data_IF_604910978073
#
_entry.id   IF_604910978073
#
_cell.length_a   1.000
_cell.length_b   1.000
_cell.length_c   1.000
_cell.angle_alpha   90.00
_cell.angle_beta   90.00
_cell.angle_gamma   90.00
#
_symmetry.space_group_name_H-M   'P 1'
#
loop_
_entity.id
_entity.type
_entity.pdbx_description
1 polymer ?
#
# COMPACT_ATOMS: atom_id res chain seq x y z
N UNK A 1 0.00 -17.45 -1.54
CA UNK A 1 1.59 -17.78 -1.33
C UNK A 1 2.19 -16.43 -0.89
N UNK A 2 2.72 -16.33 -0.12
CA UNK A 2 3.11 -14.50 0.20
C UNK A 2 4.78 -14.38 -0.92
N UNK A 3 4.91 -13.63 -1.53
CA UNK A 3 6.17 -13.25 -2.55
C UNK A 3 6.58 -11.96 -2.15
N UNK A 4 7.80 -11.56 -3.00
CA UNK A 4 8.31 -9.88 -3.26
C UNK A 4 8.48 -9.47 -4.38
N UNK A 5 8.25 -8.42 -5.04
CA UNK A 5 8.60 -8.15 -6.63
C UNK A 5 10.22 -8.22 -6.47
N UNK A 6 10.75 -8.23 -5.98
CA UNK A 6 12.25 -8.46 -5.98
C UNK A 6 12.54 -9.97 -6.15
N UNK A 7 11.75 -10.43 -5.96
CA UNK A 7 11.76 -12.07 -6.51
C UNK A 7 11.37 -12.70 -8.11
N UNK A 8 10.26 -11.57 -7.95
CA UNK A 8 9.35 -11.75 -9.37
C UNK A 8 10.38 -11.35 -10.52
N UNK A 9 10.77 -9.94 -10.37
CA UNK A 9 11.42 -9.29 -11.47
C UNK A 9 12.71 -10.18 -11.87
N UNK A 10 13.33 -10.80 -10.73
CA UNK A 10 14.44 -11.67 -11.31
C UNK A 10 14.21 -12.55 -12.23
N UNK A 11 12.68 -13.05 -12.20
CA UNK A 11 12.69 -14.52 -12.94
C UNK A 11 11.93 -14.00 -14.25
N UNK A 12 11.81 -14.67 -15.69
CA UNK A 12 11.58 -14.59 -16.97
C UNK A 12 10.00 -14.97 -16.21
N UNK A 13 9.22 -14.40 -18.00
CA UNK A 13 8.07 -14.96 -17.71
C UNK A 13 7.84 -16.53 -18.45
N UNK A 14 8.79 -17.31 -18.38
CA UNK A 14 8.50 -18.64 -18.78
C UNK A 14 8.79 -19.54 -17.90
N UNK A 15 9.70 -18.73 -16.70
CA UNK A 15 9.83 -19.26 -15.34
C UNK A 15 8.53 -19.35 -14.50
N UNK A 16 7.93 -18.16 -14.84
CA UNK A 16 6.85 -17.82 -13.87
C UNK A 16 5.71 -18.44 -14.41
N UNK A 17 5.52 -18.69 -16.00
CA UNK A 17 4.56 -19.95 -16.40
C UNK A 17 4.61 -21.06 -16.01
N UNK A 18 5.97 -21.56 -15.76
CA UNK A 18 6.69 -23.13 -15.06
C UNK A 18 5.70 -22.84 -13.63
N UNK A 19 5.97 -22.00 -12.51
CA UNK A 19 5.16 -21.70 -11.89
C UNK A 19 3.98 -22.08 -11.41
N UNK A 20 3.13 -21.33 -12.54
CA UNK A 20 1.62 -21.37 -12.47
C UNK A 20 1.35 -22.85 -13.02
N UNK A 21 2.16 -23.63 -13.84
CA UNK A 21 1.70 -25.01 -14.23
C UNK A 21 2.06 -26.03 -13.13
N UNK A 22 2.66 -25.46 -12.37
CA UNK A 22 3.36 -26.33 -10.66
C UNK A 22 2.25 -26.04 -9.86
N UNK A 23 1.28 -24.74 -10.01
CA UNK A 23 -0.19 -24.31 -9.47
C UNK A 23 -0.26 -23.53 -8.22
N UNK A 24 0.80 -22.11 -8.65
CA UNK A 24 1.02 -20.76 -7.91
C UNK A 24 0.15 -20.35 -8.82
N UNK A 25 -1.31 -20.20 -8.56
CA UNK A 25 -2.61 -19.02 -8.73
C UNK A 25 -2.90 -18.12 -8.21
N UNK A 26 -2.03 -18.08 -7.33
CA UNK A 26 -2.03 -16.92 -6.77
C UNK A 26 -0.76 -15.60 -5.52
N UNK A 27 -0.76 -14.93 -5.65
CA UNK A 27 0.58 -14.07 -4.77
C UNK A 27 -0.07 -13.14 -3.92
N UNK A 28 0.33 -12.52 -3.13
CA UNK A 28 0.58 -11.86 -2.46
C UNK A 28 1.69 -10.97 -1.88
N UNK A 29 1.87 -9.76 -2.52
CA UNK A 29 3.19 -9.06 -2.23
C UNK A 29 2.70 -7.86 -1.32
N UNK A 30 3.82 -7.43 -0.59
CA UNK A 30 3.73 -6.01 -0.20
C UNK A 30 4.99 -5.24 -0.87
N UNK A 31 4.35 -4.14 -1.63
CA UNK A 31 4.47 -2.91 -2.30
C UNK A 31 4.90 -1.90 -1.11
N UNK A 32 4.21 -1.93 -0.31
CA UNK A 32 4.68 -0.82 1.35
C UNK A 32 4.24 0.71 0.37
N UNK A 33 5.75 1.13 -0.47
CA UNK A 33 5.11 2.62 -1.38
C UNK A 33 5.47 1.82 -3.03
N UNK A 34 5.25 2.73 -3.36
CA UNK A 34 5.65 3.13 -5.03
C UNK A 34 6.57 4.22 -4.94
N UNK A 35 7.62 5.07 -3.72
CA UNK A 35 8.27 6.39 -4.20
C UNK A 35 9.77 5.49 -3.59
N UNK A 36 10.69 5.34 -4.48
CA UNK A 36 12.15 4.83 -4.54
C UNK A 36 12.92 5.63 -3.61
N UNK A 37 12.51 6.55 -3.12
CA UNK A 37 13.03 7.21 -1.93
C UNK A 37 12.31 6.37 -0.59
N UNK A 38 11.57 6.08 -0.32
CA UNK A 38 10.53 5.52 1.06
C UNK A 38 11.40 4.32 0.90
N UNK A 39 10.88 3.12 -0.35
CA UNK A 39 11.77 2.46 -0.54
C UNK A 39 12.40 1.84 0.04
N UNK A 40 13.80 3.04 -0.81
CA UNK A 40 15.21 3.09 0.03
C UNK A 40 15.23 3.25 1.59
N UNK A 41 14.80 4.23 1.82
CA UNK A 41 14.90 4.78 3.46
C UNK A 41 14.27 3.37 4.33
N UNK A 42 13.27 2.78 4.00
CA UNK A 42 13.10 1.43 4.47
C UNK A 42 14.22 0.09 4.13
N UNK A 43 14.73 -0.01 3.19
CA UNK A 43 15.41 -0.45 3.01
C UNK A 43 14.73 -2.05 2.38
N UNK A 44 13.71 -2.00 1.43
CA UNK A 44 12.69 -2.67 1.02
C UNK A 44 13.18 -3.75 -0.23
N UNK A 45 14.77 -3.01 -0.75
CA UNK A 45 15.42 -4.07 -1.41
C UNK A 45 14.73 -4.16 -3.06
N UNK A 46 13.89 -3.48 -3.34
CA UNK A 46 13.58 -3.15 -4.64
C UNK A 46 13.59 -1.50 -5.39
N UNK A 47 12.92 -1.27 -7.06
CA UNK A 47 12.83 0.21 -6.96
C UNK A 47 11.48 -0.23 -7.66
N UNK A 48 10.44 1.42 -7.47
CA UNK A 48 9.15 1.20 -8.46
C UNK A 48 8.78 0.63 -10.01
N UNK A 49 9.92 0.57 -10.57
CA UNK A 49 10.49 0.07 -11.99
C UNK A 49 10.45 -1.39 -11.48
N UNK A 50 11.02 -1.79 -11.03
CA UNK A 50 11.34 -3.48 -10.85
C UNK A 50 9.79 -4.23 -10.20
N UNK A 51 9.00 -3.38 -9.18
CA UNK A 51 7.91 -3.62 -9.23
C UNK A 51 6.71 -3.63 -10.17
N UNK A 52 6.74 -2.73 -10.92
CA UNK A 52 6.11 -2.65 -12.22
C UNK A 52 6.52 -3.64 -13.06
N UNK A 53 8.03 -4.15 -13.47
CA UNK A 53 8.41 -5.26 -14.19
C UNK A 53 7.83 -6.73 -13.71
N UNK A 54 7.83 -6.67 -12.64
CA UNK A 54 6.99 -7.92 -11.89
C UNK A 54 5.78 -8.02 -11.90
N UNK A 55 5.13 -6.96 -11.89
CA UNK A 55 3.51 -6.86 -12.09
C UNK A 55 3.16 -6.85 -13.70
N UNK A 56 3.77 -6.86 -14.50
CA UNK A 56 3.86 -7.14 -15.74
C UNK A 56 4.07 -8.44 -16.30
N UNK A 57 5.21 -8.93 -15.78
CA UNK A 57 5.97 -10.18 -15.96
C UNK A 57 4.60 -11.52 -15.16
N UNK A 58 4.02 -11.14 -13.97
CA UNK A 58 2.74 -11.95 -13.31
C UNK A 58 1.59 -11.68 -14.28
N UNK A 59 1.54 -10.60 -15.08
CA UNK A 59 0.25 -10.41 -16.16
C UNK A 59 0.49 -11.60 -16.93
N UNK A 60 1.25 -11.30 -17.89
CA UNK A 60 1.80 -12.27 -18.61
C UNK A 60 1.82 -13.68 -18.57
N UNK A 61 2.48 -14.35 -17.51
CA UNK A 61 2.17 -15.59 -16.72
C UNK A 61 1.07 -15.69 -16.79
N UNK A 62 0.35 -15.25 -15.91
CA UNK A 62 -1.54 -15.06 -16.20
C UNK A 62 -1.98 -15.54 -14.49
N UNK A 63 -0.44 -15.21 -13.44
CA UNK A 63 -0.78 -15.49 -12.13
C UNK A 63 -1.73 -14.10 -11.61
N UNK A 64 -2.32 -14.24 -10.71
CA UNK A 64 -3.39 -13.52 -10.30
C UNK A 64 -2.44 -12.74 -8.81
N UNK A 65 -2.43 -11.27 -8.34
CA UNK A 65 -1.63 -11.12 -7.59
C UNK A 65 -2.45 -9.99 -6.66
N UNK A 66 -2.44 -10.33 -5.09
CA UNK A 66 -2.81 -8.79 -4.31
C UNK A 66 -1.67 -8.01 -3.80
N UNK A 67 -1.76 -7.00 -3.36
CA UNK A 67 -0.42 -5.78 -3.24
C UNK A 67 -1.13 -5.63 -1.93
N UNK A 68 -0.26 -4.70 -0.72
CA UNK A 68 -0.47 -3.69 -0.26
C UNK A 68 0.47 -2.52 -0.15
N UNK A 69 -0.11 -1.39 0.53
CA UNK A 69 0.47 -0.12 0.61
C UNK A 69 0.06 0.20 2.49
N UNK A 70 1.65 0.73 2.79
CA UNK A 70 1.72 1.43 4.13
C UNK A 70 1.44 3.29 4.27
N UNK A 71 0.28 3.14 4.77
CA UNK A 71 -0.12 4.53 5.08
C UNK A 71 0.89 5.26 6.03
N UNK A 72 1.27 6.90 5.39
CA UNK A 72 2.19 7.04 6.37
C UNK A 72 3.47 6.94 6.57
N UNK A 73 3.83 5.52 5.37
CA UNK A 73 5.29 4.99 5.00
C UNK A 73 6.24 6.08 4.77
N UNK A 74 5.86 7.01 3.89
CA UNK A 74 6.81 8.42 3.98
C UNK A 74 6.79 9.48 4.94
N UNK A 75 6.24 9.03 6.31
CA UNK A 75 6.61 10.07 7.43
C UNK A 75 5.56 11.20 7.21
N UNK A 76 6.10 12.67 7.98
CA UNK A 76 5.63 13.48 7.53
C UNK A 76 5.74 14.74 6.55
N UNK A 77 7.10 13.98 6.13
CA UNK A 77 7.30 14.77 5.34
C UNK A 77 7.57 14.23 3.32
N UNK A 78 7.35 12.89 3.03
CA UNK A 78 7.32 12.25 1.89
C UNK A 78 6.18 11.91 1.63
N UNK A 79 4.92 12.15 1.98
CA UNK A 79 3.82 11.60 1.70
C UNK A 79 3.36 12.30 0.49
N UNK A 80 3.72 13.33 -0.08
CA UNK A 80 3.30 13.65 -1.44
C UNK A 80 4.17 12.38 -2.58
N UNK A 81 5.48 12.30 -1.92
CA UNK A 81 6.74 11.15 -2.95
C UNK A 81 5.91 10.04 -2.93
N UNK A 82 5.52 9.36 -1.68
CA UNK A 82 4.12 8.11 -1.41
C UNK A 82 3.24 8.13 -2.35
N UNK A 83 2.76 9.11 -1.85
CA UNK A 83 1.13 9.00 -3.09
C UNK A 83 1.48 9.03 -4.50
N UNK A 84 2.45 9.80 -5.23
CA UNK A 84 2.90 9.61 -6.41
C UNK A 84 3.27 8.53 -7.13
N UNK A 85 4.12 8.40 -6.29
CA UNK A 85 5.19 6.81 -6.44
C UNK A 85 4.22 5.86 -6.55
N UNK A 86 3.04 5.33 -5.24
CA UNK A 86 2.19 4.50 -4.67
C UNK A 86 1.29 4.55 -6.56
N UNK A 87 0.55 5.45 -6.48
CA UNK A 87 -0.12 5.72 -7.64
C UNK A 87 0.35 5.23 -9.16
N UNK A 88 1.61 5.79 -9.10
CA UNK A 88 2.28 4.94 -10.64
C UNK A 88 2.48 3.48 -10.84
N UNK A 89 3.01 3.15 -9.82
CA UNK A 89 2.94 1.53 -9.39
C UNK A 89 1.37 0.95 -9.91
N UNK A 90 0.66 1.26 -9.04
CA UNK A 90 -0.47 0.47 -9.33
C UNK A 90 -1.64 1.06 -10.43
N UNK A 91 -1.46 2.09 -11.08
CA UNK A 91 -1.39 2.38 -12.62
C UNK A 91 -1.35 1.90 -13.40
N UNK A 92 0.22 1.16 -13.42
CA UNK A 92 0.86 0.46 -14.54
C UNK A 92 0.62 -0.95 -14.19
N UNK A 93 0.34 -1.28 -13.19
CA UNK A 93 0.28 -2.84 -13.28
C UNK A 93 -1.22 -3.32 -12.98
N UNK A 94 -1.40 -4.46 -12.81
CA UNK A 94 -2.78 -5.49 -12.74
C UNK A 94 -3.00 -6.17 -11.63
N UNK A 95 -3.48 -5.75 -10.64
CA UNK A 95 -3.38 -5.84 -9.53
C UNK A 95 -4.87 -6.86 -9.08
N UNK A 96 -4.85 -7.86 -8.47
CA UNK A 96 -6.30 -8.14 -8.65
C UNK A 96 -6.98 -7.97 -7.07
N UNK A 97 -6.25 -7.59 -6.39
CA UNK A 97 -6.17 -6.91 -4.95
C UNK A 97 -5.34 -5.75 -4.49
N UNK A 98 -5.73 -4.39 -3.43
CA UNK A 98 -4.77 -3.66 -3.09
C UNK A 98 -5.55 -3.22 -1.41
N UNK A 99 -4.67 -3.69 -0.71
CA UNK A 99 -4.99 -3.34 0.49
C UNK A 99 -4.38 -2.13 1.07
N UNK A 100 -5.00 -0.70 2.00
CA UNK A 100 -4.42 -0.03 2.33
C UNK A 100 -3.97 -0.37 3.70
N UNK A 101 -3.20 -0.18 4.28
CA UNK A 101 -2.82 -0.33 5.91
C UNK A 101 -2.30 0.80 6.39
N UNK A 102 -1.95 1.39 7.79
CA UNK A 102 -2.05 2.47 8.29
C UNK A 102 -0.38 1.81 9.53
N UNK A 103 0.59 2.46 8.43
CA UNK A 103 1.85 2.62 9.42
C UNK A 103 1.78 2.03 10.91
N UNK A 104 2.11 0.99 11.32
CA UNK A 104 1.88 0.30 12.97
C UNK A 104 3.45 0.24 13.44
N UNK A 105 4.12 1.20 13.81
CA UNK A 105 5.62 1.50 14.36
C UNK A 105 5.94 0.02 15.40
N UNK A 106 6.13 -0.74 15.32
CA UNK A 106 6.59 -1.52 16.74
C UNK A 106 8.00 -1.65 17.18
N UNK A 107 8.16 -1.90 18.37
CA UNK A 107 9.48 -1.41 19.36
C UNK A 107 10.08 -2.61 19.15
N UNK A 108 11.61 -2.29 18.94
CA UNK A 108 12.69 -3.16 18.44
C UNK A 108 12.47 -3.72 16.78
N UNK A 109 12.11 -2.47 16.29
CA UNK A 109 12.48 -2.70 14.93
C UNK A 109 13.38 -1.30 14.40
N UNK A 110 13.77 -1.33 13.21
CA UNK A 110 14.85 0.06 12.82
C UNK A 110 13.69 1.30 12.77
N UNK A 111 12.82 1.21 12.21
CA UNK A 111 11.90 2.47 11.87
C UNK A 111 11.13 3.01 13.20
N UNK A 112 11.22 2.07 14.40
CA UNK A 112 10.44 2.68 15.57
C UNK A 112 12.01 3.26 16.45
N UNK A 113 13.33 2.63 16.06
CA UNK A 113 14.78 3.65 16.79
C UNK A 113 15.00 4.77 15.99
N UNK A 114 14.54 4.95 14.62
CA UNK A 114 14.41 6.39 14.05
C UNK A 114 13.65 7.01 14.36
N UNK A 115 12.53 6.75 14.94
CA UNK A 115 11.33 7.79 15.14
C UNK A 115 11.79 8.21 16.60
N UNK A 116 12.34 6.83 17.73
CA UNK A 116 12.77 7.50 19.07
C UNK A 116 14.09 8.67 18.87
N UNK A 117 14.57 8.56 17.72
CA UNK A 117 15.79 9.03 17.64
C UNK A 117 15.10 10.73 17.00
N UNK A 118 14.05 10.94 16.30
CA UNK A 118 13.75 12.26 15.77
C UNK A 118 14.32 12.10 14.40
N UNK A 119 14.78 10.94 13.98
CA UNK A 119 15.24 10.93 12.31
C UNK A 119 13.63 10.70 11.46
N UNK A 120 12.45 10.07 12.19
CA UNK A 120 11.59 9.97 11.28
C UNK A 120 10.48 10.57 12.25
N UNK A 121 9.78 11.45 11.61
CA UNK A 121 8.51 12.16 11.97
C UNK A 121 7.35 11.36 11.42
N UNK A 122 6.61 11.14 12.25
CA UNK A 122 5.28 10.27 12.28
C UNK A 122 4.27 10.94 11.49
N UNK A 123 3.48 10.78 10.53
CA UNK A 123 2.64 11.50 9.94
C UNK A 123 1.64 11.50 10.65
N UNK A 124 0.23 12.59 11.17
CA UNK A 124 -0.67 12.70 11.65
C UNK A 124 -1.58 12.14 11.01
N UNK A 125 -2.88 11.94 11.69
CA UNK A 125 -3.81 10.85 11.43
C UNK A 125 -4.83 11.76 10.20
N UNK A 126 -4.61 12.56 10.01
CA UNK A 126 -5.11 13.59 8.73
C UNK A 126 -4.16 13.61 7.90
N UNK A 127 -2.93 13.61 8.03
CA UNK A 127 -1.87 13.25 6.79
C UNK A 127 -2.30 11.56 6.19
N UNK A 128 -2.18 10.91 6.97
CA UNK A 128 -2.88 9.43 6.89
C UNK A 128 -3.81 9.23 5.58
N UNK A 129 -4.94 10.38 6.49
CA UNK A 129 -6.38 10.18 5.73
C UNK A 129 -6.59 10.63 4.34
N UNK A 130 -5.45 12.09 4.25
CA UNK A 130 -5.21 12.66 3.05
C UNK A 130 -4.67 11.37 1.54
N UNK A 131 -3.62 10.85 2.11
CA UNK A 131 -2.80 9.94 1.58
C UNK A 131 -3.81 9.02 0.95
N UNK A 132 -4.76 8.28 1.97
CA UNK A 132 -5.90 6.91 1.48
C UNK A 132 -6.64 8.02 0.77
N UNK A 133 -7.17 9.25 0.53
CA UNK A 133 -8.04 9.67 -0.22
C UNK A 133 -7.94 9.94 -1.68
N UNK A 134 -6.37 10.91 -1.35
CA UNK A 134 -5.38 10.90 -2.66
C UNK A 134 -5.13 9.82 -3.43
N UNK A 135 -4.97 8.76 -2.76
CA UNK A 135 -4.22 7.66 -3.89
C UNK A 135 -5.45 7.01 -4.14
N UNK A 136 -7.22 6.77 -3.36
CA UNK A 136 -8.09 6.24 -3.27
C UNK A 136 -8.36 7.11 -5.44
N UNK A 137 -8.82 8.14 -4.55
CA UNK A 137 -8.82 9.41 -6.16
C UNK A 137 -8.32 8.97 -7.48
N UNK A 138 -7.07 8.91 -7.29
CA UNK A 138 -6.12 9.00 -8.54
C UNK A 138 -6.06 7.20 -8.91
N UNK A 139 -6.40 6.55 -8.17
CA UNK A 139 -6.40 5.07 -8.41
C UNK A 139 -7.07 4.77 -9.97
N UNK A 140 -7.14 4.14 -11.40
CA UNK A 140 -7.20 3.87 -11.60
C UNK A 140 -6.76 2.50 -12.53
N UNK A 141 -7.88 1.75 -11.79
CA UNK A 141 -7.19 0.12 -12.26
C UNK A 141 -6.86 -0.81 -13.93
N UNK A 142 -6.14 -1.69 -14.72
CA UNK A 142 -6.79 -1.96 -15.39
C UNK A 142 -7.34 -3.28 -15.54
N UNK A 143 -8.40 -3.84 -14.41
CA UNK A 143 -9.16 -4.65 -14.17
C UNK A 143 -10.00 -4.20 -12.99
N UNK A 144 -11.15 -4.86 -12.48
CA UNK A 144 -11.50 -5.06 -11.81
C UNK A 144 -10.51 -5.71 -10.58
N UNK A 145 -10.46 -4.91 -9.53
CA UNK A 145 -9.52 -4.83 -8.73
C UNK A 145 -10.43 -5.05 -7.29
N UNK A 146 -9.87 -5.39 -6.39
CA UNK A 146 -10.77 -5.69 -4.34
C UNK A 146 -9.80 -4.50 -3.76
N UNK A 147 -10.09 -3.70 -3.55
CA UNK A 147 -9.84 -3.03 -2.47
C UNK A 147 -10.46 -2.75 -0.80
N UNK A 148 -9.44 -3.04 -0.09
CA UNK A 148 -10.09 -2.88 1.18
C UNK A 148 -9.21 -1.90 2.10
N UNK A 149 -9.54 -0.98 3.34
CA UNK A 149 -8.92 0.02 3.78
C UNK A 149 -9.45 0.20 4.72
N UNK A 150 -8.85 0.67 6.37
CA UNK A 150 -8.94 1.17 7.55
C UNK A 150 -8.71 0.56 8.51
N UNK A 151 -8.03 -0.73 8.59
CA UNK A 151 -6.98 -1.32 9.27
C UNK A 151 -6.08 -0.70 10.19
N UNK A 152 -6.32 -0.78 11.44
CA UNK A 152 -5.81 0.25 12.31
C UNK A 152 -5.90 1.99 12.34
N UNK A 153 -6.79 2.21 12.14
CA UNK A 153 -7.07 3.33 12.41
C UNK A 153 -8.30 2.95 13.57
N UNK A 154 -8.32 4.55 14.43
CA UNK A 154 -9.08 4.52 16.12
C UNK A 154 -10.60 3.89 15.38
N UNK A 155 -11.15 3.81 14.63
CA UNK A 155 -12.39 3.75 14.44
C UNK A 155 -13.00 2.23 13.84
N UNK A 156 -11.43 1.48 13.42
CA UNK A 156 -11.74 -0.21 12.97
C UNK A 156 -12.44 -0.18 12.30
N UNK A 157 -13.11 0.46 11.36
CA UNK A 157 -13.81 0.35 10.16
C UNK A 157 -13.10 0.07 9.05
N UNK A 158 -13.27 -1.31 8.33
CA UNK A 158 -12.50 -1.61 7.21
C UNK A 158 -13.69 -1.22 6.37
N UNK A 159 -13.23 -0.17 5.24
CA UNK A 159 -14.18 -0.43 4.17
C UNK A 159 -13.41 -1.02 3.09
N UNK A 160 -14.18 -2.17 2.04
CA UNK A 160 -14.31 -2.30 1.02
C UNK A 160 -14.86 -2.46 -0.24
N UNK A 161 -14.80 -3.23 -1.06
CA UNK A 161 -15.17 -2.68 -2.86
C UNK A 161 -14.43 -3.40 -4.03
N UNK A 162 -15.33 -3.38 -4.79
CA UNK A 162 -14.64 -3.68 -6.19
C UNK A 162 -14.46 -2.10 -6.59
N UNK A 163 -13.16 -1.88 -7.51
CA UNK A 163 -12.83 -1.12 -7.93
C UNK A 163 -12.89 -1.31 -9.73
N UNK A 164 -13.27 -0.01 -10.81
CA UNK A 164 -13.82 0.94 -10.55
C UNK A 164 -15.33 1.07 -9.93
N UNK A 165 -15.95 0.25 -10.09
CA UNK A 165 -17.88 0.04 -9.45
C UNK A 165 -18.25 1.01 -8.54
N UNK A 166 -17.06 0.64 -7.41
CA UNK A 166 -17.47 0.65 -6.02
C UNK A 166 -16.93 2.47 -5.48
N UNK A 167 -16.20 3.33 -6.54
CA UNK A 167 -15.58 3.88 -6.19
C UNK A 167 -16.10 4.84 -5.64
N UNK A 168 -17.20 5.36 -6.04
CA UNK A 168 -17.67 6.45 -4.83
C UNK A 168 -18.17 5.91 -4.10
N UNK A 169 -18.62 4.89 -4.36
CA UNK A 169 -18.93 4.34 -2.58
C UNK A 169 -18.45 4.46 -1.70
N UNK A 170 -16.90 4.03 -1.93
CA UNK A 170 -16.09 4.03 -0.52
C UNK A 170 -15.54 5.80 -0.51
N UNK A 171 -15.06 5.80 -1.77
CA UNK A 171 -14.66 7.48 -1.47
C UNK A 171 -15.73 8.70 -0.58
N UNK A 172 -16.99 7.77 -0.40
CA UNK A 172 -18.29 8.61 0.43
C UNK A 172 -18.05 8.29 1.58
N UNK A 173 -18.20 6.70 1.94
CA UNK A 173 -17.77 6.01 3.13
C UNK A 173 -16.59 7.18 3.45
N UNK A 174 -15.44 7.19 3.39
CA UNK A 174 -14.18 7.70 3.78
C UNK A 174 -14.66 8.93 4.40
N UNK A 175 -15.22 9.74 3.49
CA UNK A 175 -15.88 11.25 4.02
C UNK A 175 -16.54 11.22 4.93
N UNK A 176 -17.38 9.98 4.82
CA UNK A 176 -18.32 9.66 6.31
C UNK A 176 -17.56 9.57 7.39
N UNK A 177 -16.17 8.95 7.37
CA UNK A 177 -15.42 8.83 8.20
C UNK A 177 -15.04 9.72 9.41
N UNK A 178 -14.56 10.87 8.36
CA UNK A 178 -14.51 12.29 9.17
C UNK A 178 -15.60 12.90 9.81
N UNK A 179 -16.70 12.75 9.46
CA UNK A 179 -17.88 13.11 10.41
C UNK A 179 -18.58 12.67 11.40
N UNK A 180 -17.80 11.35 11.77
CA UNK A 180 -18.07 10.73 13.25
C UNK A 180 -17.30 11.14 14.48
N UNK A 181 -15.99 11.08 14.16
CA UNK A 181 -15.38 12.04 14.98
C UNK A 181 -14.46 13.10 14.50
N UNK A 182 -14.05 14.06 14.92
CA UNK A 182 -13.13 15.16 14.34
C UNK A 182 -11.85 14.92 14.72
N UNK A 183 -11.83 14.48 16.05
CA UNK A 183 -10.44 15.05 16.76
C UNK A 183 -9.56 14.04 16.66
N UNK A 184 -9.92 13.33 16.32
CA UNK A 184 -8.67 11.94 16.18
C UNK A 184 -7.78 12.56 14.28
N UNK A 185 -8.66 13.00 13.95
CA UNK A 185 -7.65 13.86 12.72
C UNK A 185 -7.10 14.77 13.42
N UNK A 186 -6.67 15.39 14.70
CA UNK A 186 -5.67 16.21 15.14
C UNK A 186 -4.51 15.87 16.05
N UNK A 187 -4.83 14.14 16.14
CA UNK A 187 -4.08 13.16 17.14
C UNK A 187 -2.87 12.67 15.81
N UNK A 188 -1.51 12.98 16.43
CA UNK A 188 -0.38 11.87 16.34
C UNK A 188 -0.62 10.60 16.46
N UNK A 189 0.16 9.71 15.17
CA UNK A 189 -0.05 8.14 15.67
C UNK A 189 1.03 8.37 17.18
N UNK A 190 0.77 7.16 17.99
CA UNK A 190 1.25 6.75 19.21
C UNK A 190 2.38 5.77 18.77
N UNK A 191 3.40 5.77 19.36
CA UNK A 191 4.41 4.29 19.54
C UNK A 191 3.77 3.34 19.90
N UNK A 192 3.91 2.30 19.74
CA UNK A 192 3.24 0.27 20.17
C UNK A 192 1.81 0.79 19.41
N UNK A 193 1.05 1.69 18.50
CA UNK A 193 -0.27 1.22 17.92
C UNK A 193 -1.33 0.64 18.90
N UNK A 194 -1.41 1.13 19.70
CA UNK A 194 -2.34 1.27 20.69
C UNK A 194 -3.32 2.69 21.20
N UNK A 195 -4.49 2.86 21.04
CA UNK A 195 -5.41 3.94 21.81
C UNK A 195 -4.71 3.61 23.07
#
# INVERSE_FOLDING_TARGET
MYGSYRDVSRKSVEELKEMKALGVGFLYMGLESGSDKVLSDIHKGYTADEAIDAGQKLREAGIAYGTSVILGLGGAEDSEAHIRGTLRVLNETNHSAVGLMVLNPQSGTPLFEEIQAGNFILSTYKQIFYEEQEILKGFEPKQSTFIYTGGFLPTNEVIAGQFPADKNRILNQLENRKTQDRRWLKETIKLNGHL
#
